data_IF_195118759748
#
_entry.id   IF_195118759748
#
_cell.length_a   1.000
_cell.length_b   1.000
_cell.length_c   1.000
_cell.angle_alpha   90.00
_cell.angle_beta   90.00
_cell.angle_gamma   90.00
#
_symmetry.space_group_name_H-M   'P 1'
#
loop_
_entity.id
_entity.type
_entity.pdbx_description
1 polymer ?
#
# COMPACT_ATOMS: atom_id res chain seq x y z
N UNK A 1 1.73 34.11 18.74
CA UNK A 1 1.36 33.74 17.18
C UNK A 1 1.98 32.09 16.80
N UNK A 2 0.52 32.36 16.29
CA UNK A 2 0.05 30.87 15.79
C UNK A 2 0.41 30.72 14.38
N UNK A 3 1.92 29.65 14.33
CA UNK A 3 2.08 29.61 12.75
C UNK A 3 1.18 28.53 12.16
N UNK A 4 0.59 29.63 11.00
CA UNK A 4 -0.45 28.84 10.28
C UNK A 4 0.32 27.95 9.09
N UNK A 5 0.31 26.85 9.34
CA UNK A 5 0.80 25.91 8.54
C UNK A 5 0.15 25.93 7.02
N UNK A 6 0.00 26.78 6.17
CA UNK A 6 -0.87 27.13 5.30
C UNK A 6 -0.24 26.08 4.31
N UNK A 7 -1.34 24.59 3.94
CA UNK A 7 -1.39 23.83 2.90
C UNK A 7 -0.31 24.36 1.37
N UNK A 8 0.82 24.49 1.31
CA UNK A 8 1.72 24.75 0.40
C UNK A 8 1.13 23.99 -0.75
N UNK A 9 0.72 23.01 -0.77
CA UNK A 9 0.27 22.36 -2.02
C UNK A 9 -0.59 22.98 -3.26
N UNK A 10 -1.53 23.83 -2.90
CA UNK A 10 -2.20 24.34 -3.75
C UNK A 10 -2.02 25.01 -5.73
N UNK A 11 -0.02 25.23 -5.41
CA UNK A 11 0.29 25.58 -6.21
C UNK A 11 0.66 24.84 -7.48
N UNK A 12 1.38 23.53 -6.67
CA UNK A 12 1.72 22.58 -7.30
C UNK A 12 0.80 20.70 -8.12
N UNK A 13 0.50 21.29 -9.26
CA UNK A 13 0.02 20.20 -9.75
C UNK A 13 0.57 18.59 -9.88
N UNK A 14 2.15 18.86 -10.33
CA UNK A 14 2.35 17.90 -10.37
C UNK A 14 3.90 18.26 -10.32
N UNK A 15 4.89 16.99 -9.90
CA UNK A 15 6.16 17.12 -9.75
C UNK A 15 7.08 15.67 -10.10
N UNK A 16 7.89 16.14 -11.01
CA UNK A 16 8.47 15.17 -12.22
C UNK A 16 9.88 14.63 -11.19
N UNK A 17 10.51 13.47 -10.44
CA UNK A 17 12.03 13.51 -10.36
C UNK A 17 12.66 12.75 -11.01
N UNK A 18 13.68 12.45 -11.53
CA UNK A 18 14.15 11.71 -12.75
C UNK A 18 15.61 11.40 -11.83
N UNK A 19 16.29 10.49 -12.36
CA UNK A 19 17.58 9.52 -11.72
C UNK A 19 17.94 8.61 -12.69
N UNK A 20 19.43 7.85 -12.17
CA UNK A 20 19.36 6.84 -12.68
C UNK A 20 19.21 5.94 -11.99
N UNK A 21 18.09 5.72 -11.98
CA UNK A 21 17.58 4.00 -11.27
C UNK A 21 17.24 3.09 -11.97
N UNK A 22 18.29 2.33 -11.32
CA UNK A 22 17.96 0.53 -11.71
C UNK A 22 16.94 -0.06 -12.41
N UNK A 23 16.25 0.44 -11.39
CA UNK A 23 14.61 -0.12 -11.99
C UNK A 23 13.37 0.46 -12.64
N UNK A 24 14.09 1.68 -12.98
CA UNK A 24 13.42 2.20 -14.37
C UNK A 24 14.20 2.31 -15.48
N UNK A 25 15.43 1.77 -15.68
CA UNK A 25 15.94 1.43 -16.81
C UNK A 25 15.14 0.65 -17.99
N UNK A 26 14.17 -0.05 -17.91
CA UNK A 26 13.34 -0.55 -18.75
C UNK A 26 12.05 0.05 -19.09
N UNK A 27 12.49 1.72 -19.17
CA UNK A 27 11.36 2.37 -19.16
C UNK A 27 9.75 2.83 -18.56
N UNK A 28 10.36 2.08 -17.28
CA UNK A 28 9.84 1.96 -16.41
C UNK A 28 9.66 3.46 -15.52
N UNK A 29 8.02 3.50 -15.14
CA UNK A 29 8.02 5.22 -14.97
C UNK A 29 6.33 4.96 -13.55
N UNK A 30 7.01 5.77 -12.49
CA UNK A 30 6.31 5.26 -11.54
C UNK A 30 5.52 6.78 -11.21
N UNK A 31 4.18 6.80 -10.64
CA UNK A 31 3.10 7.71 -10.50
C UNK A 31 2.81 7.42 -9.00
N UNK A 32 3.33 8.18 -8.27
CA UNK A 32 2.45 8.35 -6.79
C UNK A 32 1.71 9.16 -7.19
N UNK A 33 0.27 8.94 -6.45
CA UNK A 33 -0.92 9.43 -6.95
C UNK A 33 -1.23 10.11 -4.95
N UNK A 34 -1.58 11.20 -4.90
CA UNK A 34 -2.47 12.02 -3.45
C UNK A 34 -3.27 11.06 -2.83
N UNK A 35 -3.25 11.16 -1.76
CA UNK A 35 -3.73 9.55 -1.28
C UNK A 35 -5.25 10.17 -1.22
N UNK A 36 -6.00 8.76 -0.98
CA UNK A 36 -7.26 8.88 -1.08
C UNK A 36 -8.07 9.35 0.16
N UNK A 37 -9.29 10.12 0.03
CA UNK A 37 -10.38 10.97 1.12
C UNK A 37 -9.90 12.27 1.53
N UNK A 38 -9.72 13.20 0.77
CA UNK A 38 -9.75 14.29 1.21
C UNK A 38 -10.97 14.95 -0.35
N UNK A 39 -11.75 15.73 0.11
CA UNK A 39 -13.39 15.98 -0.30
C UNK A 39 -12.46 17.43 -1.89
N UNK A 40 -11.61 17.10 -2.04
CA UNK A 40 -11.02 18.08 -3.01
C UNK A 40 -10.76 17.42 -4.63
N UNK A 41 -12.17 17.38 -5.35
CA UNK A 41 -12.74 17.21 -6.55
C UNK A 41 -11.26 17.34 -7.69
N UNK A 42 -10.33 18.37 -7.45
CA UNK A 42 -9.26 18.53 -8.50
C UNK A 42 -8.07 16.53 -8.18
N UNK A 43 -8.00 16.43 -6.83
CA UNK A 43 -7.26 15.09 -6.26
C UNK A 43 -8.04 14.22 -7.57
N UNK A 44 -9.61 13.67 -7.09
CA UNK A 44 -10.17 12.80 -7.61
C UNK A 44 -9.59 12.93 -9.40
N UNK A 45 -10.02 13.94 -9.73
CA UNK A 45 -10.00 14.03 -10.89
C UNK A 45 -8.28 13.50 -11.48
N UNK A 46 -7.30 13.92 -10.59
CA UNK A 46 -5.72 12.92 -11.20
C UNK A 46 -5.63 12.13 -10.85
N UNK A 47 -5.91 11.94 -9.66
CA UNK A 47 -6.37 9.70 -9.39
C UNK A 47 -6.96 9.23 -10.42
N UNK A 48 -8.29 9.66 -10.89
CA UNK A 48 -8.69 8.67 -12.01
C UNK A 48 -7.95 9.02 -13.62
N UNK A 49 -8.00 10.04 -13.45
CA UNK A 49 -6.68 10.16 -14.99
C UNK A 49 -5.75 9.33 -15.47
N UNK A 50 -4.53 9.28 -14.25
CA UNK A 50 -3.56 8.72 -14.11
C UNK A 50 -3.59 6.80 -13.60
N UNK A 51 -5.10 6.46 -13.14
CA UNK A 51 -5.36 5.59 -13.08
C UNK A 51 -5.82 4.69 -14.53
N UNK A 52 -6.29 5.63 -15.14
CA UNK A 52 -6.68 4.93 -16.59
C UNK A 52 -5.71 5.12 -17.21
N UNK A 53 -4.69 5.10 -17.41
CA UNK A 53 -3.47 5.41 -17.77
C UNK A 53 -2.64 4.30 -17.70
N UNK A 54 -2.79 3.85 -16.25
CA UNK A 54 -1.68 2.91 -16.23
C UNK A 54 -2.14 1.08 -16.24
N UNK A 55 -0.58 1.08 -16.88
CA UNK A 55 -0.66 -0.56 -17.24
C UNK A 55 -0.41 -1.42 -16.36
N UNK A 56 -0.15 -1.11 -14.99
CA UNK A 56 0.08 -1.39 -13.49
C UNK A 56 -0.79 -0.88 -12.21
N UNK A 57 -1.29 -1.06 -11.63
CA UNK A 57 -1.33 -0.97 -10.36
C UNK A 57 -1.36 -1.53 -9.31
N UNK A 58 -0.34 -0.47 -8.31
CA UNK A 58 -0.03 -0.58 -7.00
C UNK A 58 -0.84 -0.10 -5.74
N UNK A 59 -1.46 -1.15 -4.92
CA UNK A 59 -2.45 -0.56 -3.72
C UNK A 59 -1.70 -0.92 -2.76
N UNK A 60 -2.07 0.36 -1.97
CA UNK A 60 -0.74 0.37 -0.81
C UNK A 60 -1.95 0.74 0.74
N UNK A 61 -2.03 0.00 1.67
CA UNK A 61 -2.37 -0.32 2.84
C UNK A 61 -1.21 -0.11 4.30
N UNK A 62 -1.92 0.29 5.37
CA UNK A 62 -0.82 -0.39 6.24
C UNK A 62 -1.44 -1.41 6.64
N UNK A 63 -0.44 -2.32 7.02
CA UNK A 63 -0.22 -3.71 7.55
C UNK A 63 -1.65 -4.20 8.30
N UNK A 64 -1.92 -2.86 9.32
CA UNK A 64 -3.49 -3.47 10.76
C UNK A 64 -4.35 -2.75 10.07
N UNK A 65 -4.64 -2.48 8.91
CA UNK A 65 -5.90 -2.55 8.31
C UNK A 65 -6.06 -2.61 6.79
N UNK A 66 -4.84 -3.67 6.35
CA UNK A 66 -4.86 -4.23 5.11
C UNK A 66 -5.92 -5.09 4.85
N UNK A 67 -6.44 -5.77 5.37
CA UNK A 67 -7.76 -6.62 5.32
C UNK A 67 -9.06 -5.83 5.84
N UNK A 68 -8.97 -4.13 6.21
CA UNK A 68 -10.22 -3.49 6.82
C UNK A 68 -10.40 -2.51 6.37
N UNK A 69 -9.58 -1.76 5.52
CA UNK A 69 -9.53 -0.20 5.53
C UNK A 69 -10.07 0.06 4.06
N UNK A 70 -11.69 0.18 4.25
CA UNK A 70 -12.68 0.67 3.35
C UNK A 70 -11.88 1.12 1.75
N UNK A 71 -11.37 2.09 2.14
CA UNK A 71 -11.07 2.72 0.85
C UNK A 71 -9.79 1.88 0.01
N UNK A 72 -9.09 1.50 0.58
CA UNK A 72 -8.10 0.37 -0.13
C UNK A 72 -8.62 -0.57 -0.71
N UNK A 73 -9.64 -1.29 -0.18
CA UNK A 73 -10.49 -2.51 -0.53
C UNK A 73 -11.43 -1.93 -1.86
N UNK A 74 -11.85 -1.06 -1.62
CA UNK A 74 -13.26 0.01 -2.96
C UNK A 74 -12.06 0.10 -3.96
N UNK A 75 -10.97 0.19 -4.08
CA UNK A 75 -9.66 0.69 -4.97
C UNK A 75 -9.91 -0.71 -5.65
N UNK A 76 -9.33 -1.47 -4.97
CA UNK A 76 -8.84 -3.19 -4.92
C UNK A 76 -9.76 -3.70 -5.81
N UNK A 77 -11.33 -3.64 -4.84
CA UNK A 77 -12.36 -3.99 -6.01
C UNK A 77 -12.27 -3.73 -7.27
N UNK A 78 -12.09 -2.26 -7.72
CA UNK A 78 -12.02 -1.32 -8.79
C UNK A 78 -11.15 -2.04 -9.63
N UNK A 79 -9.84 -2.09 -9.37
CA UNK A 79 -8.46 -2.74 -10.09
C UNK A 79 -9.19 -3.75 -10.95
N UNK A 80 -9.34 -4.70 -9.75
CA UNK A 80 -9.49 -6.40 -10.00
C UNK A 80 -11.09 -5.86 -11.35
N UNK A 81 -11.80 -5.35 -11.46
CA UNK A 81 -12.83 -4.80 -12.48
C UNK A 81 -12.26 -4.54 -13.61
N UNK A 82 -11.54 -3.59 -13.53
CA UNK A 82 -10.92 -2.85 -14.44
C UNK A 82 -10.04 -3.44 -15.58
N UNK A 83 -8.81 -4.05 -14.70
CA UNK A 83 -7.48 -4.31 -15.11
C UNK A 83 -6.92 -5.94 -15.25
N UNK A 84 -6.32 -6.41 -16.44
CA UNK A 84 -6.49 -8.22 -16.16
C UNK A 84 -5.56 -8.20 -15.25
N UNK A 85 -6.20 -9.95 -15.00
CA UNK A 85 -5.23 -10.86 -14.25
C UNK A 85 -3.78 -10.72 -14.15
N UNK A 86 -3.19 -10.01 -13.00
CA UNK A 86 -1.61 -10.15 -12.95
C UNK A 86 -1.55 -8.49 -12.94
N UNK A 87 -1.76 -8.00 -13.73
CA UNK A 87 -1.54 -6.26 -13.39
C UNK A 87 -1.73 -5.39 -12.61
N UNK A 88 -2.65 -5.99 -11.19
CA UNK A 88 -2.12 -5.85 -10.17
C UNK A 88 -1.33 -6.10 -9.20
N UNK A 89 -1.24 -5.43 -7.87
CA UNK A 89 -0.55 -5.80 -6.53
C UNK A 89 -1.14 -4.85 -5.24
N UNK A 90 -1.54 -5.81 -4.22
CA UNK A 90 -1.90 -5.24 -2.83
C UNK A 90 -0.69 -5.43 -2.23
N UNK A 91 -0.16 -4.38 -1.20
CA UNK A 91 0.85 -3.91 -0.49
C UNK A 91 0.29 -3.64 0.60
N UNK A 92 0.62 -4.57 1.84
CA UNK A 92 0.67 -4.28 3.24
C UNK A 92 1.83 -3.68 3.49
N UNK A 93 1.83 -2.47 4.14
CA UNK A 93 3.04 -1.47 4.48
C UNK A 93 3.40 -1.56 5.80
N UNK A 94 4.36 -1.17 6.24
CA UNK A 94 4.46 -1.49 7.71
C UNK A 94 4.85 -2.38 8.31
N UNK A 95 5.24 -3.84 7.84
CA UNK A 95 5.14 -5.02 8.46
C UNK A 95 5.95 -5.11 9.14
N UNK A 96 6.72 -4.35 9.66
CA UNK A 96 7.35 -4.44 10.89
C UNK A 96 6.83 -4.26 11.97
N UNK A 97 5.84 -3.00 12.10
CA UNK A 97 4.78 -2.89 13.05
C UNK A 97 4.47 -3.93 13.69
N UNK A 98 4.86 -4.35 14.87
CA UNK A 98 4.28 -5.81 15.16
C UNK A 98 4.66 -6.10 17.02
N UNK A 99 3.64 -6.36 17.30
CA UNK A 99 3.75 -6.77 19.02
C UNK A 99 3.59 -8.20 18.79
N UNK A 100 4.94 -8.43 18.85
CA UNK A 100 5.01 -10.33 18.97
C UNK A 100 4.17 -11.02 19.92
N UNK A 101 4.07 -10.51 21.25
CA UNK A 101 3.08 -11.21 22.19
C UNK A 101 1.66 -11.07 22.43
N UNK A 102 0.90 -10.04 21.76
CA UNK A 102 -0.59 -10.02 20.93
C UNK A 102 -0.72 -10.99 19.92
N UNK A 103 0.30 -11.21 18.92
CA UNK A 103 0.56 -12.17 18.09
C UNK A 103 0.51 -13.88 18.21
N UNK A 104 1.49 -13.91 19.38
CA UNK A 104 1.23 -14.75 20.54
C UNK A 104 0.34 -15.58 21.14
N UNK A 105 -0.53 -14.08 21.49
CA UNK A 105 -1.54 -14.74 22.53
C UNK A 105 -2.69 -14.77 21.04
N UNK A 106 -2.59 -14.30 20.50
CA UNK A 106 -4.47 -14.01 19.27
C UNK A 106 -4.26 -15.40 18.63
N UNK A 107 -3.00 -15.99 18.28
CA UNK A 107 -3.29 -17.30 17.27
C UNK A 107 -2.62 -18.12 17.88
N UNK A 108 -2.55 -18.41 19.88
CA UNK A 108 -2.08 -19.42 20.74
C UNK A 108 -0.91 -20.22 20.09
N UNK A 109 0.35 -19.37 19.56
CA UNK A 109 1.59 -19.79 19.89
C UNK A 109 2.78 -20.21 20.57
N UNK A 110 3.77 -21.02 20.75
CA UNK A 110 4.53 -20.81 21.85
C UNK A 110 4.88 -19.89 22.34
N UNK A 111 5.54 -19.50 23.47
CA UNK A 111 6.02 -18.10 23.88
C UNK A 111 7.29 -17.95 24.07
N UNK A 112 8.40 -19.22 23.21
CA UNK A 112 9.16 -19.24 22.42
C UNK A 112 9.37 -18.49 21.09
N UNK A 113 7.75 -18.38 20.26
CA UNK A 113 7.71 -18.16 18.88
C UNK A 113 8.83 -16.52 19.00
N UNK A 114 9.44 -16.34 17.94
CA UNK A 114 10.52 -15.55 17.73
C UNK A 114 9.44 -14.01 17.13
N UNK A 115 10.15 -13.10 17.32
CA UNK A 115 9.73 -11.71 16.41
C UNK A 115 9.28 -12.13 14.44
N UNK A 116 10.43 -12.86 14.23
CA UNK A 116 9.99 -13.21 12.93
C UNK A 116 8.94 -14.47 12.30
N UNK A 117 9.03 -15.37 12.97
CA UNK A 117 8.09 -16.41 13.33
C UNK A 117 6.69 -15.70 13.50
N UNK A 118 6.57 -15.10 14.51
CA UNK A 118 5.24 -14.40 14.47
C UNK A 118 4.41 -13.39 13.49
N UNK A 119 6.04 -12.43 12.86
CA UNK A 119 5.38 -11.71 11.89
C UNK A 119 4.77 -12.54 10.37
N UNK A 120 5.75 -13.48 10.06
CA UNK A 120 5.20 -14.63 9.07
C UNK A 120 4.18 -15.24 8.99
N UNK A 121 3.52 -15.73 10.56
CA UNK A 121 1.95 -15.95 10.70
C UNK A 121 1.08 -14.84 10.34
N UNK A 122 1.26 -13.60 11.31
CA UNK A 122 0.26 -12.28 11.12
C UNK A 122 0.38 -12.40 9.38
N UNK A 123 1.83 -12.19 8.71
CA UNK A 123 1.45 -11.96 7.31
C UNK A 123 0.79 -12.48 6.48
N UNK A 124 1.27 -14.13 6.91
CA UNK A 124 0.03 -14.77 6.06
C UNK A 124 -1.43 -14.77 5.68
N UNK A 125 -1.52 -14.90 7.59
CA UNK A 125 -3.04 -14.83 7.64
C UNK A 125 -3.86 -13.55 7.11
N UNK A 126 -3.62 -12.28 7.34
CA UNK A 126 -3.43 -10.95 6.66
C UNK A 126 -3.51 -11.42 4.81
N UNK A 127 -2.48 -11.58 4.38
CA UNK A 127 -2.55 -12.39 2.66
C UNK A 127 -3.82 -12.93 2.74
N UNK A 128 -4.13 -14.14 3.31
CA UNK A 128 -5.41 -15.42 2.85
C UNK A 128 -6.13 -14.49 3.06
N UNK A 129 -6.59 -13.26 3.91
CA UNK A 129 -8.32 -12.76 4.12
C UNK A 129 -8.43 -11.82 2.82
N UNK A 130 -7.12 -11.35 2.23
CA UNK A 130 -7.36 -10.18 1.25
C UNK A 130 -7.20 -11.29 -0.47
N UNK A 131 -6.96 -12.24 0.04
CA UNK A 131 -7.04 -13.49 -1.01
C UNK A 131 -8.62 -13.96 -1.12
N UNK A 132 -9.13 -14.18 0.02
CA UNK A 132 -10.30 -14.67 -0.03
C UNK A 132 -11.02 -14.00 -0.96
N UNK A 133 -11.22 -12.96 -1.15
CA UNK A 133 -12.37 -11.97 -1.89
C UNK A 133 -11.92 -11.44 -3.21
N UNK A 134 -10.54 -11.15 -3.31
CA UNK A 134 -10.05 -10.94 -4.54
C UNK A 134 -8.30 -11.66 -4.97
N UNK A 135 -8.72 -12.40 -6.07
CA UNK A 135 -7.75 -12.92 -7.03
C UNK A 135 -6.41 -11.69 -7.05
N UNK A 136 -5.59 -11.94 -6.16
CA UNK A 136 -4.99 -11.05 -6.30
C UNK A 136 -2.99 -11.18 -5.69
N UNK A 137 -2.18 -10.83 -6.02
CA UNK A 137 -0.71 -10.92 -5.34
C UNK A 137 -0.51 -9.69 -4.35
N UNK A 138 -0.67 -10.32 -3.07
CA UNK A 138 -0.38 -9.73 -2.03
C UNK A 138 0.95 -9.34 -1.44
N UNK A 139 1.26 -8.68 -1.20
CA UNK A 139 3.04 -8.38 -0.69
C UNK A 139 2.96 -7.50 0.40
N UNK A 140 3.82 -7.84 1.48
CA UNK A 140 3.99 -7.20 2.79
C UNK A 140 5.15 -6.22 2.19
N UNK A 141 5.51 -5.09 2.92
CA UNK A 141 6.73 -4.40 3.30
C UNK A 141 7.19 -3.96 4.53
N UNK A 142 8.46 -3.79 4.86
CA UNK A 142 9.01 -3.08 5.85
C UNK A 142 9.88 -1.90 5.51
N UNK A 143 9.74 -0.86 6.27
CA UNK A 143 10.75 -0.32 6.00
C UNK A 143 12.52 -0.72 6.16
N UNK A 144 12.71 -1.56 7.37
CA UNK A 144 13.55 -2.23 7.86
C UNK A 144 14.23 -2.61 6.52
N UNK A 145 13.43 -3.27 4.84
CA UNK A 145 14.01 -4.01 4.45
C UNK A 145 15.24 -2.84 3.20
N UNK A 146 14.36 -1.34 3.58
CA UNK A 146 15.43 -0.59 2.91
C UNK A 146 16.57 0.24 3.26
N UNK A 147 16.68 0.34 4.68
CA UNK A 147 17.49 0.58 5.90
C UNK A 147 19.20 0.34 5.73
N UNK A 148 19.18 0.35 4.41
CA UNK A 148 21.27 -0.01 4.20
C UNK A 148 21.63 0.85 4.17
#
# INVERSE_FOLDING_TARGET
>A
DKQETGQRWPLVKWATVRGPWECLRAGLSFVDLPGFGDSNGVRDRIVNREYRRADFVCICSRFDRAATDRASLDWLAKAVRDLPPGNIAYVATKADDINRDEVVRDNKLPPTTTQAEAAQVRNEKVKKEVRKKYEVKVYTTSAQDYAR
#
